data_IF_957529570100
#
_entry.id   IF_957529570100
#
_cell.length_a   1.000
_cell.length_b   1.000
_cell.length_c   1.000
_cell.angle_alpha   90.00
_cell.angle_beta   90.00
_cell.angle_gamma   90.00
#
_symmetry.space_group_name_H-M   'P 1'
#
loop_
_entity.id
_entity.type
_entity.pdbx_description
1 polymer ?
#
# COMPACT_ATOMS: atom_id res chain seq x y z
N UNK A 1 -5.76 -5.27 31.12
CA UNK A 1 -6.21 -3.89 30.08
C UNK A 1 -5.84 -4.38 28.39
N UNK A 2 -6.65 -4.21 27.81
CA UNK A 2 -6.06 -4.44 26.06
C UNK A 2 -4.66 -3.95 26.30
N UNK A 3 -3.77 -4.81 25.91
CA UNK A 3 -2.28 -4.43 25.46
C UNK A 3 -2.47 -3.82 24.36
N UNK A 4 -2.24 -2.62 23.62
CA UNK A 4 -1.87 -2.74 22.35
C UNK A 4 -0.31 -2.47 22.22
N UNK A 5 0.35 -2.75 20.96
CA UNK A 5 1.65 -2.79 20.49
C UNK A 5 2.23 -1.21 20.42
N UNK A 6 3.10 -1.02 19.99
CA UNK A 6 3.85 0.12 19.82
C UNK A 6 3.61 1.25 19.15
N UNK A 7 2.31 0.31 18.10
CA UNK A 7 2.00 1.67 17.07
C UNK A 7 0.24 2.08 17.23
N UNK A 8 0.23 1.37 18.92
CA UNK A 8 -0.92 1.79 19.70
C UNK A 8 -2.13 0.35 18.35
N UNK A 9 -2.05 -0.34 17.81
CA UNK A 9 -2.59 -1.42 17.21
C UNK A 9 -2.89 -2.95 18.31
N UNK A 10 -3.86 -3.62 17.84
CA UNK A 10 -4.01 -5.08 18.70
C UNK A 10 -4.61 -5.86 17.21
N UNK A 11 -3.92 -6.74 17.16
CA UNK A 11 -4.63 -8.26 16.08
C UNK A 11 -5.90 -8.51 16.44
N UNK A 12 -6.91 -8.55 15.75
CA UNK A 12 -7.99 -9.14 15.75
C UNK A 12 -7.98 -10.43 15.05
N UNK A 13 -8.68 -11.86 15.55
CA UNK A 13 -9.22 -12.44 14.91
C UNK A 13 -10.86 -12.27 14.74
N UNK A 14 -11.59 -12.81 13.33
CA UNK A 14 -12.92 -12.54 13.71
C UNK A 14 -13.35 -13.96 13.38
N UNK A 15 -14.02 -14.17 13.84
CA UNK A 15 -14.81 -15.88 13.63
C UNK A 15 -15.90 -15.92 13.98
N UNK A 16 -16.94 -16.93 12.81
CA UNK A 16 -18.00 -16.76 12.92
C UNK A 16 -18.48 -17.26 14.49
N UNK A 17 -19.70 -17.10 14.61
CA UNK A 17 -19.90 -17.48 16.29
C UNK A 17 -20.64 -18.95 16.05
N UNK A 18 -21.40 -19.21 14.85
CA UNK A 18 -21.70 -20.70 14.29
C UNK A 18 -21.08 -21.79 14.15
N UNK A 19 -20.25 -21.29 12.86
CA UNK A 19 -19.56 -22.37 11.78
C UNK A 19 -18.12 -22.34 12.69
N UNK A 20 -17.53 -21.40 13.88
CA UNK A 20 -16.60 -21.56 13.95
C UNK A 20 -15.17 -20.96 13.09
N UNK A 21 -15.94 -21.31 11.61
CA UNK A 21 -14.78 -20.84 10.70
C UNK A 21 -13.78 -19.04 11.04
N UNK A 22 -12.54 -19.42 10.47
CA UNK A 22 -12.23 -17.88 11.07
C UNK A 22 -12.23 -17.08 9.69
N UNK A 23 -12.88 -15.60 9.66
CA UNK A 23 -13.59 -15.23 8.06
C UNK A 23 -12.48 -14.23 7.99
N UNK A 24 -12.22 -13.96 8.97
CA UNK A 24 -10.71 -12.72 8.77
C UNK A 24 -10.14 -12.57 9.69
N UNK A 25 -8.28 -11.73 9.87
CA UNK A 25 -7.50 -10.82 11.12
C UNK A 25 -7.54 -9.86 10.30
N UNK A 26 -7.51 -8.66 11.10
CA UNK A 26 -7.34 -6.83 10.99
C UNK A 26 -6.72 -6.51 12.46
N UNK A 27 -6.80 -5.29 12.13
CA UNK A 27 -5.83 -4.60 13.30
C UNK A 27 -6.56 -3.66 13.57
N UNK A 28 -7.16 -3.43 15.57
CA UNK A 28 -8.18 -2.48 16.12
C UNK A 28 -6.91 -1.65 16.46
N UNK A 29 -7.05 -0.04 16.60
CA UNK A 29 -6.52 0.97 17.76
C UNK A 29 -7.99 0.90 18.97
N UNK A 30 -7.33 1.87 19.47
CA UNK A 30 -8.48 1.64 20.90
C UNK A 30 -9.50 2.64 20.59
N UNK A 31 -9.90 3.47 19.66
CA UNK A 31 -10.93 3.97 19.19
C UNK A 31 -11.77 3.01 18.63
N UNK A 32 -11.22 2.49 17.44
CA UNK A 32 -11.81 1.17 16.87
C UNK A 32 -12.53 0.20 17.73
N UNK A 33 -11.60 -0.53 18.64
CA UNK A 33 -11.95 -1.43 19.64
C UNK A 33 -12.98 -1.07 20.70
N UNK A 34 -13.20 0.70 21.26
CA UNK A 34 -14.09 1.42 21.56
C UNK A 34 -16.06 1.42 20.79
N UNK A 35 -15.47 1.63 19.42
CA UNK A 35 -16.49 1.86 18.73
C UNK A 35 -17.28 0.46 18.45
N UNK A 36 -16.35 -0.26 17.92
CA UNK A 36 -17.15 -1.90 18.36
C UNK A 36 -17.71 -2.50 19.34
N UNK A 37 -17.41 -1.75 20.78
CA UNK A 37 -18.17 -2.08 21.67
C UNK A 37 -19.51 -1.32 21.80
N UNK A 38 -19.21 -0.20 21.24
CA UNK A 38 -20.65 0.49 21.28
C UNK A 38 -21.46 0.08 20.54
N UNK A 39 -21.17 -0.08 19.43
CA UNK A 39 -22.34 -0.57 18.63
C UNK A 39 -22.56 -1.80 18.05
N UNK A 40 -21.81 -2.50 18.72
CA UNK A 40 -22.20 -4.17 18.41
C UNK A 40 -21.61 -4.74 17.14
N UNK A 41 -20.63 -3.73 16.60
CA UNK A 41 -20.50 -4.17 15.46
C UNK A 41 -19.28 -4.14 15.18
N UNK A 42 -18.78 -4.75 13.88
CA UNK A 42 -16.72 -4.49 13.88
C UNK A 42 -16.32 -3.53 13.36
N UNK A 43 -15.58 -2.30 13.58
CA UNK A 43 -14.71 -1.01 13.45
C UNK A 43 -13.50 -1.66 13.56
N UNK A 44 -12.54 -1.46 12.29
CA UNK A 44 -11.26 -1.73 12.29
C UNK A 44 -10.56 -0.76 12.02
N UNK A 45 -8.92 -0.78 12.19
CA UNK A 45 -7.80 0.23 12.04
C UNK A 45 -7.37 -0.05 10.73
N UNK A 46 -7.39 0.97 9.59
CA UNK A 46 -6.73 0.41 7.99
C UNK A 46 -5.07 1.05 8.35
N UNK A 47 -4.56 -0.24 8.52
CA UNK A 47 -2.80 0.50 8.60
C UNK A 47 -2.09 1.34 7.58
N UNK A 48 -2.71 0.78 6.45
CA UNK A 48 -2.27 1.70 5.29
C UNK A 48 -3.09 3.22 4.68
N UNK A 49 -4.68 3.22 5.48
CA UNK A 49 -4.77 4.23 5.28
C UNK A 49 -5.16 5.14 6.43
N UNK A 50 -4.44 4.92 7.64
CA UNK A 50 -4.32 5.55 8.84
C UNK A 50 -5.57 5.94 9.19
N UNK A 51 -6.76 5.22 9.08
CA UNK A 51 -8.27 5.48 9.49
C UNK A 51 -9.40 4.37 9.95
N UNK A 52 -10.36 5.03 10.84
CA UNK A 52 -11.16 3.85 11.67
C UNK A 52 -12.09 3.40 10.48
N UNK A 53 -12.27 2.31 9.57
CA UNK A 53 -13.83 1.74 8.95
C UNK A 53 -14.58 0.85 9.61
N UNK A 54 -15.88 0.80 8.93
CA UNK A 54 -16.79 -0.17 9.61
C UNK A 54 -17.05 -1.22 8.99
N UNK A 55 -16.87 -2.77 9.07
CA UNK A 55 -16.86 -3.54 8.66
C UNK A 55 -18.29 -3.89 7.60
N UNK A 56 -18.33 -3.19 6.60
CA UNK A 56 -19.99 -3.56 5.55
C UNK A 56 -20.07 -2.20 5.48
N UNK A 57 -19.91 -1.40 5.92
CA UNK A 57 -20.32 0.14 5.84
C UNK A 57 -20.67 0.32 4.08
N UNK A 58 -19.80 -0.41 3.11
CA UNK A 58 -20.04 -0.12 1.94
C UNK A 58 -21.40 -0.90 1.21
N UNK A 59 -21.01 -2.52 1.42
CA UNK A 59 -21.28 -3.98 0.64
C UNK A 59 -22.36 -4.66 1.55
N UNK A 60 -23.02 -3.73 2.52
CA UNK A 60 -24.00 -4.42 3.89
C UNK A 60 -23.33 -5.52 4.08
N UNK A 61 -22.11 -6.41 4.11
CA UNK A 61 -21.57 -7.43 4.44
C UNK A 61 -20.96 -6.88 5.89
N UNK A 62 -21.65 -7.28 7.81
CA UNK A 62 -21.67 -6.32 8.42
C UNK A 62 -21.44 -7.45 8.94
N UNK A 63 -20.65 -7.21 10.66
CA UNK A 63 -20.63 -8.39 11.56
C UNK A 63 -21.00 -7.70 12.88
N UNK A 64 -22.03 -8.60 13.30
CA UNK A 64 -22.85 -8.24 14.21
C UNK A 64 -21.76 -9.06 15.92
N UNK A 65 -21.35 -8.48 16.44
CA UNK A 65 -20.13 -8.76 17.66
C UNK A 65 -21.06 -9.57 18.58
N UNK A 66 -20.69 -10.58 19.03
CA UNK A 66 -21.68 -11.51 20.42
C UNK A 66 -20.59 -11.76 21.48
N UNK A 67 -19.46 -11.92 21.19
CA UNK A 67 -18.41 -12.07 22.27
C UNK A 67 -17.50 -11.48 21.36
N UNK A 68 -16.35 -11.03 22.48
CA UNK A 68 -14.68 -10.40 22.41
C UNK A 68 -13.76 -11.42 23.55
N UNK A 69 -13.06 -11.69 23.27
CA UNK A 69 -12.10 -12.99 24.25
C UNK A 69 -11.17 -12.36 23.62
N UNK A 70 -9.93 -11.99 24.83
CA UNK A 70 -8.41 -11.68 24.90
C UNK A 70 -7.89 -12.74 25.42
N UNK A 71 -6.37 -13.00 24.61
CA UNK A 71 -5.50 -14.28 24.75
C UNK A 71 -4.44 -13.56 26.29
N UNK A 72 -3.81 -14.78 26.96
CA UNK A 72 -3.44 -15.03 28.28
C UNK A 72 -2.81 -13.58 28.34
N UNK A 73 -1.92 -13.35 26.99
CA UNK A 73 -1.08 -11.76 27.18
C UNK A 73 -1.80 -10.67 27.47
N UNK A 74 -3.16 -10.83 26.76
CA UNK A 74 -3.54 -9.26 26.72
C UNK A 74 -3.61 -8.52 25.51
N UNK A 75 -2.82 -9.09 24.67
CA UNK A 75 -2.38 -8.38 23.37
C UNK A 75 -2.75 -8.84 22.11
N UNK A 76 -3.74 -9.50 21.30
CA UNK A 76 -4.73 -10.44 20.98
C UNK A 76 -5.90 -10.48 21.28
N UNK A 77 -7.00 -10.22 20.45
CA UNK A 77 -8.57 -10.18 20.27
C UNK A 77 -8.86 -11.68 19.46
N UNK A 78 -9.58 -12.41 20.08
CA UNK A 78 -10.85 -13.21 19.29
C UNK A 78 -12.15 -12.32 19.47
N UNK A 79 -13.28 -11.83 18.18
CA UNK A 79 -14.29 -12.11 18.33
C UNK A 79 -14.93 -12.71 17.58
N UNK A 80 -15.94 -13.06 18.23
CA UNK A 80 -17.28 -13.90 17.28
C UNK A 80 -18.11 -13.33 17.09
N UNK A 81 -18.63 -13.38 15.62
CA UNK A 81 -19.48 -12.60 14.93
C UNK A 81 -20.35 -13.13 14.54
N UNK A 82 -21.42 -12.48 14.02
CA UNK A 82 -22.93 -12.98 13.15
C UNK A 82 -22.56 -12.20 11.94
N UNK A 83 -21.97 -13.12 11.20
CA UNK A 83 -21.65 -12.28 9.15
C UNK A 83 -23.24 -12.17 8.78
N UNK A 84 -23.08 -10.83 8.80
CA UNK A 84 -24.55 -10.34 7.95
C UNK A 84 -24.06 -10.59 6.35
N UNK A 85 -24.72 -10.65 5.50
CA UNK A 85 -24.39 -10.69 4.06
C UNK A 85 -24.09 -12.32 3.37
N UNK A 86 -23.85 -11.81 2.34
CA UNK A 86 -23.54 -12.97 1.78
C UNK A 86 -21.79 -13.71 2.04
N UNK A 87 -20.64 -12.43 2.37
CA UNK A 87 -19.75 -12.86 2.36
C UNK A 87 -18.57 -11.83 3.68
N UNK A 88 -17.83 -12.49 4.04
CA UNK A 88 -16.68 -11.50 4.70
C UNK A 88 -15.54 -10.58 4.16
N UNK A 89 -15.06 -11.50 2.78
CA UNK A 89 -14.07 -11.30 1.94
C UNK A 89 -14.69 -10.24 0.97
N UNK A 90 -13.49 -9.43 0.63
CA UNK A 90 -14.50 -8.61 -1.02
C UNK A 90 -13.91 -9.18 -1.85
N UNK A 91 -13.26 -10.09 -2.18
CA UNK A 91 -13.27 -11.09 -3.19
C UNK A 91 -14.24 -12.03 -3.52
N UNK A 92 -15.25 -12.41 -2.37
CA UNK A 92 -16.80 -12.82 -2.76
C UNK A 92 -16.91 -14.46 -1.80
N UNK A 93 -15.64 -14.34 -1.12
CA UNK A 93 -15.51 -15.32 -0.76
C UNK A 93 -16.12 -15.31 1.08
N UNK A 94 -16.96 -16.35 1.73
CA UNK A 94 -17.29 -16.61 2.96
C UNK A 94 -16.32 -16.27 4.29
N UNK A 95 -14.56 -17.05 3.86
CA UNK A 95 -13.66 -16.39 4.27
C UNK A 95 -12.57 -15.83 3.43
N UNK A 96 -11.41 -14.97 4.21
CA UNK A 96 -10.24 -14.33 3.74
C UNK A 96 -9.53 -15.80 3.45
N UNK A 97 -9.22 -16.64 4.40
CA UNK A 97 -8.76 -17.94 4.03
C UNK A 97 -9.47 -18.59 3.01
N UNK A 98 -9.56 -18.81 1.83
CA UNK A 98 -10.49 -19.16 0.52
C UNK A 98 -8.89 -20.02 -0.21
N UNK A 99 -8.01 -19.40 0.04
CA UNK A 99 -6.73 -20.07 -0.11
C UNK A 99 -5.71 -21.11 0.49
N UNK A 100 -5.22 -22.40 0.36
CA UNK A 100 -4.10 -23.02 0.87
C UNK A 100 -2.84 -23.07 -0.14
N UNK A 101 -1.70 -22.76 1.09
CA UNK A 101 -0.38 -22.69 0.46
C UNK A 101 -0.01 -24.47 0.71
N UNK A 102 0.84 -24.55 -0.69
CA UNK A 102 1.26 -25.44 -1.25
C UNK A 102 2.48 -25.73 -0.70
N UNK A 103 3.13 -27.45 -0.97
CA UNK A 103 4.31 -27.16 -0.51
C UNK A 103 5.61 -26.60 -1.20
N UNK A 104 5.16 -25.99 -2.63
CA UNK A 104 5.80 -25.88 -3.81
C UNK A 104 5.52 -24.31 -3.81
N UNK A 105 4.96 -23.63 -2.94
CA UNK A 105 5.17 -22.55 -2.54
C UNK A 105 3.56 -21.39 -3.50
N UNK A 106 2.98 -22.58 -4.15
CA UNK A 106 1.60 -22.50 -5.09
C UNK A 106 0.66 -21.98 -4.18
N UNK A 107 -0.53 -21.68 -4.73
CA UNK A 107 -2.10 -21.12 -3.79
C UNK A 107 -2.89 -21.98 -4.19
N UNK A 108 -3.59 -22.68 -4.04
CA UNK A 108 -4.89 -23.64 -4.18
C UNK A 108 -6.58 -22.78 -3.47
N UNK A 109 -7.09 -22.77 -4.58
CA UNK A 109 -8.52 -22.22 -4.07
C UNK A 109 -9.34 -23.39 -3.42
N UNK A 110 -9.56 -23.03 -2.30
CA UNK A 110 -10.43 -24.33 -1.64
C UNK A 110 -11.88 -24.19 -1.20
N UNK A 111 -12.39 -23.11 -1.22
CA UNK A 111 -13.77 -22.55 -1.24
C UNK A 111 -14.48 -22.46 -2.33
N UNK A 112 -15.58 -22.34 -2.75
CA UNK A 112 -16.19 -21.46 -3.29
C UNK A 112 -16.89 -20.13 -3.77
N UNK A 113 -16.84 -19.55 -4.53
CA UNK A 113 -16.96 -17.65 -4.36
C UNK A 113 -18.46 -17.87 -4.64
N UNK A 114 -19.12 -17.25 -2.84
CA UNK A 114 -20.48 -17.03 -3.26
C UNK A 114 -20.77 -15.27 -3.58
N UNK A 115 -20.12 -14.82 -4.03
CA UNK A 115 -21.20 -13.30 -4.96
C UNK A 115 -19.68 -13.23 -5.81
N UNK A 116 -19.74 -12.42 -7.17
CA UNK A 116 -18.90 -11.74 -7.67
C UNK A 116 -19.08 -10.38 -7.57
N UNK A 117 -17.29 -9.86 -7.23
CA UNK A 117 -16.87 -8.57 -6.28
C UNK A 117 -17.64 -7.43 -7.22
N UNK A 118 -17.12 -7.92 -8.73
CA UNK A 118 -17.72 -6.80 -9.92
C UNK A 118 -19.42 -6.50 -9.87
N UNK A 119 -20.02 -7.93 -9.55
CA UNK A 119 -21.59 -7.49 -9.36
C UNK A 119 -21.73 -7.11 -7.87
N UNK A 120 -21.29 -6.93 -6.84
CA UNK A 120 -21.77 -6.66 -5.59
C UNK A 120 -20.95 -4.90 -5.21
N UNK A 121 -19.52 -4.50 -5.54
CA UNK A 121 -19.52 -3.41 -5.64
C UNK A 121 -20.33 -2.54 -6.94
N UNK A 122 -20.33 -2.76 -7.76
CA UNK A 122 -21.06 -2.09 -9.37
C UNK A 122 -22.32 -1.33 -8.90
N UNK A 123 -22.74 -1.49 -7.81
CA UNK A 123 -24.02 -0.35 -7.37
C UNK A 123 -24.02 0.95 -6.71
N UNK A 124 -22.51 1.41 -6.63
CA UNK A 124 -22.18 2.75 -6.48
C UNK A 124 -22.37 3.94 -7.67
N UNK A 125 -22.33 2.99 -9.28
CA UNK A 125 -22.22 3.47 -11.04
C UNK A 125 -24.18 3.50 -11.22
N UNK A 126 -24.43 4.27 -10.20
CA UNK A 126 -25.78 4.76 -11.72
C UNK A 126 -26.36 6.15 -11.12
N UNK A 127 -25.63 7.11 -12.01
CA UNK A 127 -26.02 8.11 -12.79
C UNK A 127 -27.01 9.69 -11.86
N UNK A 128 -25.93 10.28 -11.43
CA UNK A 128 -26.09 11.53 -11.67
C UNK A 128 -25.31 11.69 -13.17
N UNK A 129 -26.16 12.15 -13.99
CA UNK A 129 -25.70 12.77 -15.01
C UNK A 129 -25.32 14.62 -15.44
N UNK A 130 -24.44 14.75 -14.77
CA UNK A 130 -23.88 15.82 -15.11
C UNK A 130 -23.15 16.05 -16.10
N UNK A 131 -23.31 16.60 -17.18
CA UNK A 131 -22.80 17.16 -18.19
C UNK A 131 -21.57 17.91 -17.21
N UNK A 132 -20.26 17.15 -17.42
CA UNK A 132 -18.97 17.46 -17.02
C UNK A 132 -18.47 18.44 -18.51
N UNK A 133 -17.87 20.09 -18.21
CA UNK A 133 -17.68 20.46 -19.31
C UNK A 133 -15.90 19.36 -19.23
N UNK A 134 -15.83 19.58 -20.59
CA UNK A 134 -14.56 19.09 -20.92
C UNK A 134 -13.32 20.09 -20.38
N UNK A 135 -12.77 19.80 -19.25
CA UNK A 135 -12.02 20.90 -18.48
C UNK A 135 -10.45 20.00 -19.49
N UNK A 136 -9.77 21.11 -20.19
CA UNK A 136 -8.90 20.83 -21.56
C UNK A 136 -7.60 20.54 -20.12
N UNK A 137 -7.26 19.33 -20.89
CA UNK A 137 -6.10 18.67 -20.61
C UNK A 137 -4.47 19.57 -20.15
N UNK A 138 -4.53 20.82 -19.48
CA UNK A 138 -3.21 21.72 -19.21
C UNK A 138 -2.11 20.45 -18.96
N UNK A 139 -1.79 20.06 -19.59
CA UNK A 139 -0.17 19.63 -19.74
C UNK A 139 0.79 20.32 -19.21
N UNK A 140 0.41 20.35 -17.52
CA UNK A 140 1.78 21.54 -17.05
C UNK A 140 3.30 21.22 -17.32
N UNK A 141 3.40 22.10 -18.12
CA UNK A 141 5.02 22.44 -18.26
C UNK A 141 5.90 22.35 -16.86
N UNK A 142 6.19 21.36 -16.81
CA UNK A 142 7.16 21.14 -15.54
C UNK A 142 7.95 21.99 -14.87
N UNK A 143 7.39 23.22 -14.01
CA UNK A 143 8.45 24.29 -13.81
C UNK A 143 9.52 23.79 -13.16
N UNK A 144 10.73 24.89 -13.19
CA UNK A 144 12.00 24.64 -12.44
C UNK A 144 11.66 24.89 -10.87
N UNK A 145 10.95 25.60 -10.59
CA UNK A 145 10.23 25.33 -9.01
C UNK A 145 9.50 24.01 -8.45
N UNK A 146 8.64 23.59 -9.68
CA UNK A 146 8.53 22.37 -9.23
C UNK A 146 9.80 21.28 -8.99
N UNK A 147 10.65 20.88 -10.04
CA UNK A 147 11.77 20.55 -10.21
C UNK A 147 12.65 20.62 -8.97
N UNK A 148 12.75 21.99 -8.33
CA UNK A 148 13.10 22.11 -7.19
C UNK A 148 12.43 21.52 -6.12
N UNK A 149 11.74 21.96 -5.93
CA UNK A 149 10.42 20.81 -4.68
C UNK A 149 10.16 19.36 -4.54
N UNK A 150 10.15 18.97 -5.91
CA UNK A 150 10.21 17.73 -6.15
C UNK A 150 11.77 16.97 -5.29
N UNK A 151 13.01 17.52 -5.97
CA UNK A 151 14.43 17.33 -5.58
C UNK A 151 14.67 18.00 -4.03
N UNK A 152 14.34 18.85 -3.18
CA UNK A 152 14.05 19.03 -1.86
C UNK A 152 13.17 17.88 -1.58
N UNK A 153 11.79 17.85 -1.16
CA UNK A 153 11.23 16.46 -0.94
C UNK A 153 11.98 14.83 -1.09
N UNK A 154 12.34 14.41 -2.10
CA UNK A 154 12.95 13.00 -2.32
C UNK A 154 14.21 13.32 -1.57
N UNK A 155 14.84 14.51 -1.53
CA UNK A 155 16.10 14.45 -0.48
C UNK A 155 15.96 14.21 1.17
N UNK A 156 14.46 14.95 1.07
CA UNK A 156 14.24 15.18 2.60
C UNK A 156 14.08 13.26 3.10
N UNK A 157 13.45 13.01 2.34
CA UNK A 157 12.83 10.95 2.12
C UNK A 157 13.73 10.72 2.50
N UNK A 158 14.75 10.22 1.50
CA UNK A 158 16.02 9.69 1.33
C UNK A 158 16.53 9.64 2.49
N UNK A 159 17.16 11.21 3.01
CA UNK A 159 17.69 11.52 4.52
C UNK A 159 17.30 10.79 5.38
N UNK A 160 15.92 10.19 5.47
CA UNK A 160 15.52 9.52 6.67
C UNK A 160 15.81 8.24 6.96
N UNK A 161 15.81 7.85 5.40
CA UNK A 161 16.04 6.17 5.06
C UNK A 161 17.41 6.29 5.75
N UNK A 162 18.28 7.11 5.18
CA UNK A 162 19.80 7.23 5.57
C UNK A 162 19.86 7.30 7.30
N UNK A 163 19.54 8.08 7.69
CA UNK A 163 19.20 8.37 9.44
C UNK A 163 18.70 6.79 9.52
N UNK A 164 17.76 6.14 9.40
CA UNK A 164 17.70 4.90 9.92
C UNK A 164 18.40 3.44 9.44
N UNK A 165 19.30 3.93 8.46
CA UNK A 165 20.13 2.66 8.08
C UNK A 165 21.30 2.96 9.52
N UNK A 166 21.76 4.21 9.34
CA UNK A 166 23.14 4.30 10.40
C UNK A 166 22.40 4.65 11.54
N UNK A 167 21.26 4.56 12.30
CA UNK A 167 20.86 4.07 13.60
C UNK A 167 19.56 3.24 13.37
N UNK A 168 20.34 1.72 14.61
CA UNK A 168 19.75 0.98 14.65
C UNK A 168 18.89 1.15 15.44
N UNK A 169 17.71 1.32 15.20
CA UNK A 169 16.62 1.61 15.80
C UNK A 169 15.43 0.57 15.60
N UNK A 170 15.25 -0.64 15.11
CA UNK A 170 14.91 -1.81 14.76
C UNK A 170 14.20 -2.24 15.47
N UNK A 171 14.11 -2.03 16.92
CA UNK A 171 13.14 -2.13 18.15
C UNK A 171 12.12 -1.37 17.92
N UNK A 172 11.83 -0.32 17.53
CA UNK A 172 11.25 0.36 17.04
C UNK A 172 10.13 1.10 15.90
N UNK A 173 11.46 0.86 14.84
CA UNK A 173 11.21 1.24 13.57
C UNK A 173 11.24 -0.47 12.68
N UNK A 174 10.05 -0.72 11.75
CA UNK A 174 10.28 -1.77 10.52
C UNK A 174 10.84 -1.43 9.70
N UNK A 175 11.46 0.13 9.37
CA UNK A 175 11.62 -0.27 8.54
C UNK A 175 13.31 0.06 8.89
N UNK A 176 13.86 0.46 10.19
CA UNK A 176 14.94 0.67 10.68
C UNK A 176 15.66 -0.87 10.49
N UNK A 177 14.47 -2.29 10.97
CA UNK A 177 14.92 -3.41 10.85
C UNK A 177 15.10 -4.15 9.77
N UNK A 178 14.38 -3.03 8.41
CA UNK A 178 14.75 -3.69 7.40
C UNK A 178 15.71 -3.71 6.46
N UNK A 179 16.36 -2.52 6.98
CA UNK A 179 17.58 -1.65 6.41
C UNK A 179 18.95 -2.65 7.39
N UNK A 180 18.53 -2.99 8.73
CA UNK A 180 19.70 -3.94 9.85
C UNK A 180 19.84 -5.29 8.83
N UNK A 181 18.58 -5.68 8.36
CA UNK A 181 18.82 -7.55 8.08
C UNK A 181 19.03 -7.34 7.08
N UNK A 182 19.59 -6.23 5.77
CA UNK A 182 20.07 -6.20 4.58
C UNK A 182 19.22 -7.43 3.60
N UNK A 183 18.49 -7.95 3.78
CA UNK A 183 18.07 -8.76 2.76
C UNK A 183 17.58 -8.29 1.37
N UNK A 184 18.89 -8.33 0.40
CA UNK A 184 18.27 -7.78 -0.75
C UNK A 184 17.12 -8.61 -1.43
N UNK A 185 17.04 -9.80 -1.64
CA UNK A 185 16.10 -10.30 -2.14
C UNK A 185 14.43 -9.93 -1.86
N UNK A 186 14.40 -9.92 -0.63
CA UNK A 186 13.37 -9.57 0.10
C UNK A 186 12.71 -8.28 -0.22
N UNK A 187 13.52 -6.82 -0.54
CA UNK A 187 13.60 -5.84 -1.08
C UNK A 187 13.48 -5.62 -2.49
N UNK A 188 13.59 -6.40 -2.90
CA UNK A 188 13.50 -6.67 -4.83
C UNK A 188 12.15 -7.31 -4.66
N UNK A 189 12.01 -8.25 -4.04
CA UNK A 189 10.98 -9.21 -3.81
C UNK A 189 9.02 -8.20 -3.68
N UNK A 190 9.62 -7.42 -2.45
CA UNK A 190 8.33 -6.01 -2.42
C UNK A 190 8.48 -5.17 -3.33
N UNK A 191 9.46 -4.21 -3.87
CA UNK A 191 9.66 -3.83 -4.64
C UNK A 191 8.61 -4.59 -6.36
N UNK A 192 9.12 -5.77 -6.57
CA UNK A 192 8.08 -6.17 -7.61
C UNK A 192 6.78 -6.13 -7.29
N UNK A 193 6.40 -6.43 -6.02
CA UNK A 193 4.60 -6.85 -5.79
C UNK A 193 3.78 -5.27 -5.96
N UNK A 194 5.01 -4.33 -5.31
CA UNK A 194 4.53 -2.57 -5.75
C UNK A 194 4.49 -2.29 -6.83
N UNK A 195 5.59 -2.55 -7.73
CA UNK A 195 5.13 -2.04 -9.20
C UNK A 195 4.15 -2.75 -9.89
N UNK A 196 3.80 -4.14 -9.60
CA UNK A 196 2.82 -4.42 -10.49
C UNK A 196 1.58 -4.05 -9.42
N UNK A 197 1.30 -3.65 -8.89
CA UNK A 197 -0.03 -2.78 -8.32
C UNK A 197 -0.02 -2.05 -8.57
N UNK A 198 1.06 -1.23 -8.69
CA UNK A 198 1.38 0.71 -9.44
C UNK A 198 0.53 -0.04 -11.17
N UNK A 199 0.92 -0.81 -12.05
CA UNK A 199 0.86 -1.08 -13.26
C UNK A 199 -0.96 -1.20 -13.38
N UNK A 200 -1.76 -2.31 -12.64
CA UNK A 200 -3.18 -2.35 -12.17
C UNK A 200 -3.81 -1.44 -11.59
N UNK A 201 -3.15 -0.83 -11.15
CA UNK A 201 -3.58 0.73 -11.00
C UNK A 201 -4.08 0.99 -12.50
N UNK A 202 -3.04 1.29 -13.54
CA UNK A 202 -3.39 1.94 -14.58
C UNK A 202 -3.88 1.15 -15.83
N UNK A 203 -3.99 -0.14 -15.42
CA UNK A 203 -5.15 -1.28 -16.07
C UNK A 203 -6.70 -0.70 -15.41
N UNK A 204 -6.90 -0.41 -14.65
CA UNK A 204 -8.13 -0.61 -13.70
C UNK A 204 -8.64 -1.86 -12.70
N UNK A 205 -7.52 -2.73 -13.10
CA UNK A 205 -7.58 -3.86 -12.31
C UNK A 205 -7.58 -3.62 -10.73
N UNK A 206 -6.95 -3.02 -10.42
CA UNK A 206 -6.47 -2.23 -8.83
C UNK A 206 -7.12 -0.95 -8.28
N UNK A 207 -8.55 -0.94 -8.11
CA UNK A 207 -8.40 0.22 -7.93
C UNK A 207 -9.48 0.04 -6.36
N UNK A 208 -9.39 0.90 -5.40
CA UNK A 208 -9.62 1.17 -4.54
C UNK A 208 -10.50 2.23 -3.48
N UNK A 209 -10.10 3.86 -3.94
CA UNK A 209 -10.26 4.96 -3.58
C UNK A 209 -10.45 5.59 -4.95
N UNK A 210 -9.76 4.90 -6.15
CA UNK A 210 -10.01 5.86 -7.37
C UNK A 210 -8.82 6.31 -8.11
N UNK A 211 -8.65 6.07 -9.17
CA UNK A 211 -7.16 5.43 -9.78
C UNK A 211 -6.20 6.72 -9.45
N UNK A 212 -6.71 7.87 -8.99
CA UNK A 212 -5.74 9.23 -8.93
C UNK A 212 -4.81 8.90 -7.62
N UNK A 213 -6.00 8.59 -6.12
CA UNK A 213 -5.31 7.89 -5.10
C UNK A 213 -4.47 7.09 -5.19
N UNK A 214 -5.22 5.91 -5.59
CA UNK A 214 -4.35 5.14 -5.74
C UNK A 214 -3.42 4.68 -6.96
N UNK A 215 -3.05 5.73 -7.50
CA UNK A 215 -1.51 6.42 -8.10
C UNK A 215 -0.78 7.13 -7.50
N UNK A 216 -1.14 7.78 -6.41
CA UNK A 216 -0.34 8.52 -5.36
C UNK A 216 0.23 7.29 -4.38
N UNK A 217 -0.92 6.74 -3.88
CA UNK A 217 -0.49 5.73 -2.88
C UNK A 217 0.75 4.52 -3.13
N UNK A 218 0.41 3.86 -4.50
CA UNK A 218 1.21 2.62 -5.12
C UNK A 218 2.61 3.43 -5.66
N UNK A 219 2.36 4.60 -5.99
CA UNK A 219 3.74 5.42 -6.03
C UNK A 219 4.42 5.82 -4.99
N UNK A 220 3.85 6.11 -4.01
CA UNK A 220 4.49 6.21 -3.03
C UNK A 220 5.37 5.02 -2.07
N UNK A 221 4.73 3.85 -2.16
CA UNK A 221 5.28 2.58 -2.12
C UNK A 221 6.31 2.39 -3.07
N UNK A 222 6.01 2.18 -4.22
CA UNK A 222 7.09 1.93 -4.71
C UNK A 222 8.26 2.76 -4.69
N UNK A 223 8.29 4.13 -4.54
CA UNK A 223 9.18 5.28 -4.47
C UNK A 223 10.28 4.64 -2.59
N UNK A 224 9.44 4.47 -1.83
CA UNK A 224 9.65 3.52 -0.34
C UNK A 224 10.35 2.13 -0.61
N UNK A 225 10.25 1.52 -2.01
CA UNK A 225 11.26 0.36 -1.58
C UNK A 225 12.13 0.82 -2.47
N UNK A 226 12.56 1.19 -3.31
CA UNK A 226 13.59 2.30 -4.01
C UNK A 226 14.55 2.31 -3.39
N UNK A 227 13.88 3.32 -2.59
CA UNK A 227 14.90 3.93 -1.22
C UNK A 227 15.37 2.68 -0.22
N UNK A 228 14.99 2.20 -0.36
CA UNK A 228 15.28 0.99 0.63
C UNK A 228 16.59 0.02 0.45
N UNK A 229 16.22 -0.06 -1.01
CA UNK A 229 17.08 -0.72 -1.89
C UNK A 229 18.83 0.18 -1.88
N UNK A 230 18.24 1.41 -2.42
CA UNK A 230 19.50 2.65 -2.53
C UNK A 230 20.23 2.53 -1.06
N UNK A 231 19.88 3.04 0.00
CA UNK A 231 20.13 2.73 1.60
C UNK A 231 20.90 1.68 1.74
N UNK A 232 20.41 0.29 1.51
CA UNK A 232 20.62 -0.65 2.37
C UNK A 232 22.28 -0.97 1.28
N UNK A 233 22.70 -0.55 -0.08
CA UNK A 233 23.45 -1.05 -0.77
C UNK A 233 24.36 0.22 -0.85
N UNK A 234 24.00 1.72 0.07
CA UNK A 234 24.90 2.64 -0.02
C UNK A 234 25.19 3.50 -1.42
N UNK A 235 24.18 3.32 -2.52
CA UNK A 235 23.72 4.03 -3.16
C UNK A 235 23.66 5.72 -3.17
N UNK A 236 24.48 6.70 -3.82
CA UNK A 236 24.37 7.76 -3.29
C UNK A 236 23.01 8.63 -4.34
N UNK A 237 21.90 9.10 -3.93
CA UNK A 237 21.40 10.11 -4.23
C UNK A 237 21.35 10.45 -5.71
N UNK A 238 23.04 11.23 -5.69
CA UNK A 238 23.09 11.55 -7.04
C UNK A 238 23.57 10.45 -8.05
N UNK A 239 23.92 9.65 -7.63
CA UNK A 239 23.87 8.40 -8.35
C UNK A 239 23.01 8.08 -9.21
N UNK A 240 21.48 8.02 -8.68
CA UNK A 240 20.07 7.76 -9.48
C UNK A 240 19.23 8.82 -10.11
N UNK A 241 19.42 9.90 -9.00
CA UNK A 241 18.75 11.06 -9.26
C UNK A 241 17.50 11.32 -9.59
N UNK A 242 16.50 10.68 -8.45
CA UNK A 242 15.35 10.21 -8.25
C UNK A 242 14.45 11.02 -8.96
N UNK A 243 14.58 12.32 -8.32
CA UNK A 243 13.83 13.51 -9.14
C UNK A 243 14.07 13.50 -10.75
N UNK A 244 15.18 13.58 -10.78
CA UNK A 244 15.25 13.40 -12.43
C UNK A 244 14.71 12.46 -13.61
N UNK A 245 14.88 11.53 -12.63
CA UNK A 245 13.95 10.28 -13.34
C UNK A 245 12.62 10.32 -13.33
N UNK A 246 12.25 10.47 -11.72
CA UNK A 246 10.23 10.48 -12.44
C UNK A 246 9.55 11.43 -12.98
N UNK A 247 10.77 13.05 -13.09
CA UNK A 247 10.39 14.05 -14.11
C UNK A 247 10.07 13.19 -15.52
N UNK A 248 11.54 12.66 -15.69
CA UNK A 248 11.96 12.14 -17.33
C UNK A 248 10.79 11.06 -17.78
N UNK A 249 10.45 10.09 -16.72
CA UNK A 249 9.30 9.31 -17.01
C UNK A 249 7.74 9.95 -16.98
N UNK A 250 7.88 11.12 -16.00
CA UNK A 250 6.28 11.83 -16.26
C UNK A 250 6.17 12.45 -17.81
N UNK A 251 7.30 13.02 -18.53
CA UNK A 251 7.31 13.81 -19.36
C UNK A 251 7.13 12.19 -20.87
N UNK A 252 7.63 11.29 -20.84
CA UNK A 252 7.65 10.09 -21.51
C UNK A 252 6.72 9.61 -21.09
N UNK A 253 5.78 9.77 -22.41
CA UNK A 253 4.34 9.00 -22.73
C UNK A 253 4.60 7.43 -23.16
N UNK A 254 5.05 5.88 -21.87
CA UNK A 254 5.00 4.99 -22.02
C UNK A 254 3.90 4.58 -23.14
N UNK A 255 4.18 3.25 -23.95
CA UNK A 255 3.20 2.46 -23.89
C UNK A 255 2.96 1.26 -23.05
N UNK A 256 2.07 0.87 -22.86
CA UNK A 256 2.24 -0.70 -21.97
C UNK A 256 3.33 -1.59 -22.24
N UNK A 257 3.44 -1.91 -23.63
CA UNK A 257 5.07 -2.63 -23.99
C UNK A 257 6.21 -2.40 -23.09
N UNK A 258 6.37 -1.06 -23.37
CA UNK A 258 7.65 -0.05 -23.43
C UNK A 258 7.59 -0.22 -21.62
N UNK A 259 6.45 -0.07 -20.93
CA UNK A 259 6.11 0.19 -18.99
C UNK A 259 6.79 -1.23 -18.11
N UNK A 260 5.98 -2.27 -19.32
CA UNK A 260 6.76 -3.72 -18.75
C UNK A 260 7.75 -4.25 -18.74
N UNK A 261 8.77 -3.86 -20.35
CA UNK A 261 9.91 -4.07 -20.09
C UNK A 261 10.84 -2.87 -19.36
N UNK A 262 10.40 -2.05 -19.34
CA UNK A 262 11.50 -1.20 -18.62
C UNK A 262 11.30 -1.72 -16.83
N UNK A 263 9.61 -2.32 -16.16
CA UNK A 263 9.42 -2.91 -14.90
C UNK A 263 10.70 -4.23 -14.91
N UNK A 264 10.60 -4.85 -15.78
CA UNK A 264 11.71 -6.29 -15.68
C UNK A 264 13.22 -5.58 -15.91
N UNK A 265 13.68 -4.85 -16.74
CA UNK A 265 14.82 -4.25 -16.46
C UNK A 265 15.39 -3.79 -14.82
N UNK A 266 14.35 -2.98 -14.88
CA UNK A 266 14.11 -2.59 -13.28
C UNK A 266 14.36 -3.24 -12.41
N UNK A 267 13.89 -4.76 -11.85
CA UNK A 267 14.12 -5.20 -11.48
C UNK A 267 14.84 -6.78 -11.63
N UNK A 268 15.88 -6.16 -12.87
CA UNK A 268 16.81 -6.82 -13.38
C UNK A 268 18.46 -6.31 -12.32
N UNK A 269 18.13 -5.26 -12.76
CA UNK A 269 19.12 -3.87 -12.65
C UNK A 269 19.19 -3.73 -10.86
N UNK A 270 18.22 -3.82 -10.30
CA UNK A 270 18.45 -3.85 -8.54
C UNK A 270 18.52 -4.76 -8.08
N UNK A 271 19.17 -6.38 -8.67
CA UNK A 271 19.08 -7.72 -8.29
C UNK A 271 20.06 -7.96 -7.99
N UNK A 272 21.26 -7.41 -9.21
CA UNK A 272 22.79 -6.58 -8.83
C UNK A 272 23.27 -6.28 -7.66
N UNK A 273 24.84 -6.74 -7.47
CA UNK A 273 25.47 -5.82 -6.62
C UNK A 273 26.27 -4.93 -6.81
N UNK A 274 26.42 -4.73 -7.98
CA UNK A 274 27.31 -3.39 -8.78
C UNK A 274 26.41 -1.94 -8.38
N UNK A 275 26.90 -1.96 -7.36
CA UNK A 275 26.30 0.28 -6.88
C UNK A 275 25.55 0.88 -8.21
N UNK A 276 26.73 0.69 -9.49
CA UNK A 276 26.15 1.48 -10.80
C UNK A 276 24.88 1.09 -11.47
N UNK A 277 24.84 -0.62 -11.03
CA UNK A 277 24.41 -0.97 -12.19
C UNK A 277 22.39 -0.41 -11.36
N UNK A 278 22.85 -0.91 -9.76
CA UNK A 278 21.59 -0.99 -9.27
C UNK A 278 21.30 0.48 -9.22
N UNK A 279 21.69 1.20 -9.25
CA UNK A 279 21.99 2.71 -9.49
C UNK A 279 20.88 3.06 -11.28
N UNK A 280 21.12 2.58 -12.18
CA UNK A 280 20.32 2.42 -13.17
C UNK A 280 18.85 2.12 -12.73
N UNK A 281 18.61 1.07 -12.17
CA UNK A 281 17.66 0.04 -11.78
C UNK A 281 16.61 1.38 -11.05
N UNK A 282 17.47 2.04 -9.93
CA UNK A 282 16.46 2.65 -9.78
C UNK A 282 15.91 3.86 -9.82
N UNK A 283 16.40 4.27 -11.02
CA UNK A 283 16.13 5.28 -12.00
C UNK A 283 14.79 4.93 -12.96
N UNK A 284 15.36 3.87 -13.75
CA UNK A 284 14.17 2.82 -14.18
C UNK A 284 12.59 2.58 -13.08
N UNK A 285 12.63 2.76 -11.95
CA UNK A 285 11.81 2.58 -11.15
C UNK A 285 11.05 3.76 -10.78
N UNK A 286 11.55 4.74 -10.71
CA UNK A 286 11.15 6.05 -10.25
C UNK A 286 10.86 6.59 -11.54
N UNK A 287 11.05 6.58 -13.13
CA UNK A 287 10.45 6.89 -14.01
C UNK A 287 8.98 6.13 -13.84
N UNK A 288 9.22 4.91 -14.52
CA UNK A 288 7.77 4.11 -13.93
C UNK A 288 6.66 4.89 -12.94
N UNK A 289 7.21 5.68 -11.80
CA UNK A 289 6.47 5.92 -11.16
C UNK A 289 5.74 7.60 -11.96
N UNK A 290 6.74 8.13 -12.69
CA UNK A 290 6.48 9.55 -12.89
C UNK A 290 5.37 9.24 -14.25
N UNK A 291 5.62 7.96 -14.89
CA UNK A 291 4.82 7.87 -16.36
C UNK A 291 3.54 7.48 -15.27
N UNK A 292 3.07 6.85 -14.65
CA UNK A 292 1.95 6.34 -13.76
C UNK A 292 1.14 7.88 -13.02
N UNK A 293 1.94 8.63 -12.82
CA UNK A 293 1.54 10.27 -12.43
C UNK A 293 0.92 10.96 -13.86
N UNK A 294 1.19 10.33 -15.10
CA UNK A 294 1.59 11.06 -16.16
C UNK A 294 0.03 10.96 -16.51
N UNK A 295 0.11 9.47 -16.60
CA UNK A 295 -1.38 8.57 -17.09
C UNK A 295 -2.41 8.67 -16.24
N UNK A 296 -2.22 9.16 -14.79
CA UNK A 296 -3.56 9.85 -14.22
C UNK A 296 -4.30 11.22 -13.95
N UNK A 297 -3.57 11.91 -14.68
CA UNK A 297 -3.19 13.06 -14.96
C UNK A 297 -2.97 13.88 -13.34
N UNK A 298 -2.20 13.27 -12.43
CA UNK A 298 -1.17 13.90 -11.14
C UNK A 298 -0.39 14.34 -10.71
N UNK A 299 -0.41 15.97 -10.40
CA UNK A 299 1.09 16.41 -9.90
C UNK A 299 2.08 15.35 -9.90
N UNK A 300 3.63 15.41 -10.28
CA UNK A 300 4.52 14.13 -10.29
C UNK A 300 5.00 14.56 -8.29
N UNK A 301 4.76 15.46 -8.00
CA UNK A 301 4.97 15.30 -6.09
C UNK A 301 4.50 14.77 -5.68
N UNK A 302 3.00 14.50 -5.96
CA UNK A 302 1.49 13.78 -5.15
C UNK A 302 2.52 12.71 -3.96
N UNK A 303 3.27 11.45 -4.70
CA UNK A 303 3.68 10.30 -4.07
C UNK A 303 4.63 10.91 -3.36
N UNK A 304 5.55 11.90 -3.39
CA UNK A 304 6.36 12.38 -2.70
C UNK A 304 5.83 13.02 -1.11
N UNK A 305 4.89 14.09 -1.62
CA UNK A 305 4.10 14.78 -0.68
C UNK A 305 3.57 13.94 0.15
N UNK A 306 2.94 12.94 -0.05
CA UNK A 306 1.84 11.82 0.76
C UNK A 306 2.76 11.23 1.49
N UNK A 307 4.21 10.91 1.64
CA UNK A 307 4.98 10.13 2.22
C UNK A 307 5.64 10.90 3.03
N UNK A 308 6.28 12.30 2.80
CA UNK A 308 6.36 12.90 3.54
C UNK A 308 5.62 13.29 4.86
N UNK A 309 4.34 13.23 4.37
CA UNK A 309 3.28 13.70 5.31
C UNK A 309 2.85 12.42 6.25
N UNK A 310 3.14 11.22 5.62
CA UNK A 310 3.07 9.94 6.50
C UNK A 310 3.86 10.15 7.56
N UNK A 311 5.55 10.27 6.78
CA UNK A 311 6.49 10.70 7.99
C UNK A 311 6.53 11.85 9.03
N UNK A 312 6.12 12.93 8.35
CA UNK A 312 5.41 14.26 9.54
C UNK A 312 4.49 13.46 10.41
N UNK A 313 3.53 12.76 9.92
CA UNK A 313 2.57 12.25 11.33
C UNK A 313 3.30 11.56 12.26
N UNK A 314 4.56 10.66 12.15
CA UNK A 314 5.60 9.42 12.66
C UNK A 314 6.29 10.71 13.59
N UNK A 315 6.65 11.83 13.11
CA UNK A 315 7.62 12.89 13.23
C UNK A 315 9.32 12.84 13.59
N UNK A 316 9.09 11.42 12.49
CA UNK A 316 10.42 10.99 11.53
C UNK A 316 11.27 12.74 10.47
N UNK A 317 10.30 13.22 10.12
CA UNK A 317 10.21 14.41 9.39
C UNK A 317 9.62 15.66 10.13
N UNK A 318 10.51 16.74 10.65
CA UNK A 318 10.06 18.19 11.43
C UNK A 318 9.42 18.92 10.14
#
# INVERSE_FOLDING_TARGET
MVKFDRQGLVPVVIQDVTSKEVLMVAFMNEEALRLTRETGQTHFFSRSRNVIWHKGEQSGNVQEVRDIFINCEENSLLIQVVQHGSAACHDGYGSCYYRRLQPDDSYETVTERIFDPAVVYSRSKESSVSTEPEIPIVKGSITSEMEQKLEAELRQLYGVYLYLRDHDLSEESNTSRLLQERSQGYLVSRLADELQELADVQTGEHVHSGQQLDTILEGSQVGYWLFLIAAGLNVSYNDFVPHVSLLDGYRSQYSDAKAIEQRQECLSLVSEEQSATVAQGLSLGFAQVGWACAAAGINPLAPAEYDLEQMRRKGLVR
#
